data_IF_779938761406
#
_entry.id   IF_779938761406
#
_cell.length_a   1.000
_cell.length_b   1.000
_cell.length_c   1.000
_cell.angle_alpha   90.00
_cell.angle_beta   90.00
_cell.angle_gamma   90.00
#
_symmetry.space_group_name_H-M   'P 1'
#
loop_
_entity.id
_entity.type
_entity.pdbx_description
1 polymer ?
#
# COMPACT_ATOMS: atom_id res chain seq x y z
N UNK A 1 -40.08 41.50 -21.36
CA UNK A 1 -40.59 39.45 -20.71
C UNK A 1 -39.45 39.79 -20.26
N UNK A 2 -39.23 39.12 -18.80
CA UNK A 2 -38.04 38.86 -17.77
C UNK A 2 -37.73 37.01 -18.42
N UNK A 3 -36.55 36.97 -18.34
CA UNK A 3 -36.48 35.29 -19.06
C UNK A 3 -35.70 35.18 -17.31
N UNK A 4 -35.98 33.86 -16.66
CA UNK A 4 -35.79 33.20 -15.49
C UNK A 4 -35.07 32.65 -16.22
N UNK A 5 -33.61 32.66 -15.78
CA UNK A 5 -32.92 30.95 -16.03
C UNK A 5 -32.58 30.61 -14.70
N UNK A 6 -33.61 28.95 -14.71
CA UNK A 6 -33.58 28.11 -13.58
C UNK A 6 -32.13 27.38 -14.05
N UNK A 7 -31.30 27.81 -12.63
CA UNK A 7 -30.14 27.08 -12.61
C UNK A 7 -30.26 25.68 -12.22
N UNK A 8 -30.06 24.46 -12.77
CA UNK A 8 -29.86 23.09 -12.66
C UNK A 8 -29.01 22.63 -12.02
N UNK A 9 -29.07 22.64 -10.50
CA UNK A 9 -28.00 21.82 -9.58
C UNK A 9 -27.58 20.67 -10.25
N UNK A 10 -26.82 20.36 -10.92
CA UNK A 10 -25.78 19.30 -11.00
C UNK A 10 -25.35 18.50 -9.98
N UNK A 11 -25.84 17.77 -9.79
CA UNK A 11 -25.74 16.67 -8.45
C UNK A 11 -24.47 15.98 -9.10
N UNK A 12 -23.11 16.11 -8.93
CA UNK A 12 -21.70 15.20 -8.81
C UNK A 12 -21.63 14.37 -8.31
N UNK A 13 -22.57 13.08 -8.45
CA UNK A 13 -22.17 11.47 -8.09
C UNK A 13 -20.21 11.18 -7.90
N UNK A 14 -19.29 11.40 -7.31
CA UNK A 14 -18.30 11.21 -6.83
C UNK A 14 -18.09 9.64 -7.38
N UNK A 15 -17.62 9.78 -8.53
CA UNK A 15 -17.01 8.12 -8.43
C UNK A 15 -15.72 8.16 -7.60
N UNK A 16 -15.56 7.40 -6.38
CA UNK A 16 -14.47 6.74 -6.12
C UNK A 16 -13.79 5.83 -6.95
N UNK A 17 -12.56 6.26 -7.72
CA UNK A 17 -11.27 5.67 -8.29
C UNK A 17 -10.70 4.48 -7.39
N UNK A 18 -11.56 3.77 -7.43
CA UNK A 18 -10.92 2.03 -6.97
C UNK A 18 -9.55 2.14 -7.58
N UNK A 19 -8.27 2.48 -6.84
CA UNK A 19 -6.96 2.41 -7.60
C UNK A 19 -6.77 0.79 -7.54
N UNK A 20 -6.94 -0.05 -8.38
CA UNK A 20 -5.86 -1.08 -8.26
C UNK A 20 -4.47 -1.08 -8.19
N UNK A 21 -4.17 -1.74 -7.35
CA UNK A 21 -2.23 -1.87 -7.59
C UNK A 21 -1.91 -2.09 -8.78
N UNK A 22 -0.79 -2.12 -9.43
CA UNK A 22 -0.48 -2.16 -10.57
C UNK A 22 0.02 -4.07 -10.51
N UNK A 23 0.23 -4.58 -11.66
CA UNK A 23 0.43 -5.98 -11.56
C UNK A 23 1.32 -6.21 -12.47
N UNK A 24 2.34 -7.13 -12.57
CA UNK A 24 3.27 -7.48 -13.38
C UNK A 24 3.11 -8.56 -13.87
N UNK A 25 3.18 -9.15 -15.57
CA UNK A 25 2.46 -10.61 -15.85
C UNK A 25 3.90 -11.24 -15.97
N UNK A 26 5.25 -10.53 -15.70
CA UNK A 26 6.15 -11.73 -15.93
C UNK A 26 5.95 -12.22 -14.44
N UNK A 27 5.26 -11.98 -13.10
CA UNK A 27 5.61 -12.82 -12.27
C UNK A 27 4.39 -13.50 -11.95
N UNK A 28 5.17 -14.91 -12.15
CA UNK A 28 4.17 -16.06 -11.95
C UNK A 28 3.57 -16.58 -10.87
N UNK A 29 2.39 -17.34 -10.34
CA UNK A 29 1.68 -17.74 -9.70
C UNK A 29 2.27 -18.06 -8.20
N UNK A 30 3.56 -19.10 -8.36
CA UNK A 30 4.40 -19.47 -7.45
C UNK A 30 5.21 -18.72 -6.66
N UNK A 31 5.62 -17.76 -7.77
CA UNK A 31 6.26 -16.48 -6.80
C UNK A 31 5.75 -15.57 -6.66
N UNK A 32 4.77 -15.28 -6.69
CA UNK A 32 3.59 -14.67 -6.06
C UNK A 32 3.01 -15.37 -4.77
N UNK A 33 2.87 -16.24 -4.64
CA UNK A 33 2.70 -16.83 -3.45
C UNK A 33 4.08 -16.64 -2.16
N UNK A 34 5.08 -16.98 -2.70
CA UNK A 34 6.01 -16.97 -2.21
C UNK A 34 6.81 -15.57 -1.62
N UNK A 35 6.52 -14.55 -2.76
CA UNK A 35 6.57 -13.08 -2.54
C UNK A 35 5.04 -12.49 -1.02
N UNK A 36 4.28 -12.95 -1.09
CA UNK A 36 3.23 -12.61 -0.18
C UNK A 36 3.45 -13.56 1.13
N UNK A 37 4.07 -14.39 1.31
CA UNK A 37 4.51 -15.54 2.28
C UNK A 37 5.51 -14.91 2.73
N UNK A 38 6.44 -14.45 1.97
CA UNK A 38 7.88 -13.92 2.84
C UNK A 38 7.20 -12.35 3.25
N UNK A 39 5.81 -11.81 2.73
CA UNK A 39 5.96 -10.82 3.05
C UNK A 39 4.30 -10.91 4.61
N UNK A 40 4.04 -11.38 4.42
CA UNK A 40 3.12 -11.83 5.98
C UNK A 40 4.42 -12.16 7.12
N UNK A 41 5.60 -13.37 6.55
CA UNK A 41 6.59 -13.40 7.70
C UNK A 41 6.40 -12.27 8.10
N UNK A 42 7.43 -11.64 7.33
CA UNK A 42 8.05 -10.00 7.57
C UNK A 42 7.14 -9.10 8.82
N UNK A 43 5.88 -9.00 8.49
CA UNK A 43 4.74 -8.56 9.33
C UNK A 43 4.74 -9.21 10.51
N UNK A 44 5.00 -10.45 10.58
CA UNK A 44 4.71 -11.52 11.58
C UNK A 44 5.85 -11.12 12.32
N UNK A 45 7.03 -11.07 12.37
CA UNK A 45 8.14 -10.89 12.59
C UNK A 45 8.34 -9.53 13.29
N UNK A 46 7.57 -8.58 12.94
CA UNK A 46 7.71 -7.05 13.34
C UNK A 46 6.72 -6.66 14.32
N UNK A 47 5.84 -7.45 14.28
CA UNK A 47 4.95 -7.31 15.22
C UNK A 47 5.41 -6.91 17.08
N UNK A 48 4.97 -5.57 17.81
CA UNK A 48 5.10 -5.47 18.89
C UNK A 48 4.09 -5.05 19.67
N UNK A 49 3.72 -5.54 20.58
CA UNK A 49 2.54 -5.68 21.80
C UNK A 49 1.23 -5.82 20.03
N UNK A 50 1.68 -7.23 19.33
CA UNK A 50 0.41 -7.77 18.82
C UNK A 50 0.19 -6.37 17.41
N UNK A 51 0.95 -5.09 17.85
CA UNK A 51 1.20 -4.25 16.34
C UNK A 51 2.23 -4.10 15.75
N UNK A 52 2.25 -3.98 13.88
CA UNK A 52 3.25 -3.70 12.95
C UNK A 52 3.83 -2.58 13.46
N UNK A 53 5.08 -2.36 13.60
CA UNK A 53 5.71 -1.31 13.58
C UNK A 53 6.89 -0.86 12.58
N UNK A 54 6.30 0.33 11.75
CA UNK A 54 7.51 0.69 11.25
C UNK A 54 7.88 1.97 11.49
N UNK A 55 8.76 2.97 10.75
CA UNK A 55 9.25 4.17 11.07
C UNK A 55 8.51 4.69 9.63
N UNK A 56 8.33 5.79 9.56
CA UNK A 56 7.93 6.90 8.83
C UNK A 56 8.81 8.06 8.63
N UNK A 57 9.49 7.91 7.16
CA UNK A 57 11.01 8.49 7.00
C UNK A 57 10.19 9.78 6.52
N UNK A 58 9.07 9.85 6.23
CA UNK A 58 8.51 11.46 5.89
C UNK A 58 8.04 12.21 7.01
N UNK A 59 7.37 11.53 7.40
CA UNK A 59 7.14 12.21 9.30
C UNK A 59 7.51 12.31 10.67
N UNK A 60 8.78 11.24 10.69
CA UNK A 60 9.92 11.43 11.14
C UNK A 60 9.29 10.61 12.36
N UNK A 61 8.90 9.58 12.44
CA UNK A 61 8.20 8.47 14.04
C UNK A 61 7.42 7.48 13.07
N UNK A 62 7.55 6.30 14.27
CA UNK A 62 7.25 5.19 14.14
C UNK A 62 5.87 5.17 14.38
N UNK A 63 5.05 4.35 13.50
CA UNK A 63 3.80 3.98 13.60
C UNK A 63 3.42 2.85 13.89
N UNK A 64 2.35 2.27 14.66
CA UNK A 64 1.80 1.47 15.28
C UNK A 64 0.04 0.60 14.93
N UNK A 65 0.41 -0.06 13.92
CA UNK A 65 -0.14 -0.41 12.66
C UNK A 65 -1.01 -1.95 13.19
N UNK A 66 -2.55 -1.87 13.04
CA UNK A 66 -2.68 -3.37 12.75
C UNK A 66 -3.21 -3.69 11.20
N UNK A 67 -2.37 -4.59 10.62
CA UNK A 67 -2.59 -4.94 9.87
C UNK A 67 -4.14 -5.72 9.29
N UNK A 68 -4.01 -5.41 7.77
CA UNK A 68 -5.83 -5.62 7.44
C UNK A 68 -6.19 -7.08 6.30
N UNK A 69 -5.15 -6.83 5.04
CA UNK A 69 -5.16 -7.69 4.31
C UNK A 69 -3.99 -7.29 3.05
N UNK A 70 -3.02 -8.55 2.02
CA UNK A 70 -2.71 -8.21 1.21
C UNK A 70 -3.22 -8.11 0.33
N UNK A 71 -2.92 -7.39 -0.50
CA UNK A 71 -3.34 -7.08 -1.98
C UNK A 71 -2.52 -7.94 -2.74
N UNK A 72 -3.75 -8.44 -4.08
CA UNK A 72 -3.17 -9.35 -5.29
C UNK A 72 -1.91 -8.50 -6.14
N UNK A 73 -2.19 -7.64 -6.16
CA UNK A 73 -1.18 -6.72 -7.55
C UNK A 73 0.28 -7.21 -6.42
N UNK A 74 1.43 -7.10 -7.80
CA UNK A 74 2.68 -6.84 -7.56
C UNK A 74 3.41 -6.75 -8.60
N UNK A 75 4.47 -5.22 -8.32
CA UNK A 75 4.73 -4.81 -9.55
C UNK A 75 6.71 -5.10 -9.72
N UNK A 76 7.24 -5.55 -10.72
CA UNK A 76 8.92 -5.75 -10.23
C UNK A 76 9.00 -4.22 -10.98
N UNK A 77 10.15 -3.95 -10.05
CA UNK A 77 11.04 -2.42 -10.09
C UNK A 77 12.50 -3.15 -10.24
N UNK A 78 12.80 -3.00 -11.53
CA UNK A 78 14.99 -3.62 -11.51
C UNK A 78 14.79 -4.78 -11.06
N UNK A 79 15.54 -5.07 -10.05
CA UNK A 79 16.06 -5.81 -8.95
C UNK A 79 15.05 -6.45 -7.74
N UNK A 80 13.97 -5.84 -7.65
CA UNK A 80 13.20 -5.78 -6.43
C UNK A 80 11.85 -5.96 -6.78
N UNK A 81 10.70 -6.45 -6.15
CA UNK A 81 9.26 -6.40 -6.38
C UNK A 81 8.81 -5.33 -4.90
N UNK A 82 7.68 -4.92 -5.37
CA UNK A 82 6.76 -3.77 -4.37
C UNK A 82 5.26 -4.87 -4.70
N UNK A 83 4.74 -5.20 -3.13
CA UNK A 83 3.59 -5.73 -2.90
C UNK A 83 3.17 -4.60 -1.68
N UNK A 84 1.52 -5.01 -2.04
CA UNK A 84 0.81 -3.67 -1.07
C UNK A 84 0.33 -4.40 0.14
N UNK A 85 0.30 -3.51 1.23
CA UNK A 85 -1.14 -4.21 1.90
C UNK A 85 -1.27 -3.52 2.87
N UNK A 86 -3.25 -3.18 3.18
CA UNK A 86 -3.21 -2.37 4.35
C UNK A 86 -3.41 -2.65 5.49
N UNK A 87 -3.44 -1.24 5.65
CA UNK A 87 -3.06 -1.78 7.74
C UNK A 87 -4.40 -0.81 8.43
N UNK A 88 -4.26 -0.51 9.46
CA UNK A 88 -4.87 0.59 10.28
C UNK A 88 -4.66 0.85 11.50
N UNK A 89 -4.60 2.51 12.04
CA UNK A 89 -4.25 2.89 13.07
C UNK A 89 -5.10 2.60 14.20
N UNK A 90 -4.76 2.74 15.30
CA UNK A 90 -5.67 3.25 16.53
C UNK A 90 -6.90 4.03 16.25
N UNK A 91 -6.66 5.02 15.50
CA UNK A 91 -7.78 5.98 15.53
C UNK A 91 -8.83 6.05 14.27
N UNK A 92 -8.36 4.49 13.44
CA UNK A 92 -9.46 4.12 12.46
C UNK A 92 -8.55 4.77 11.04
N UNK A 93 -7.56 5.62 11.22
CA UNK A 93 -7.14 6.11 10.01
C UNK A 93 -6.23 4.90 9.02
N UNK A 94 -6.65 4.67 7.80
CA UNK A 94 -6.40 3.33 6.92
C UNK A 94 -5.16 3.77 6.22
N UNK A 95 -3.56 2.80 6.36
CA UNK A 95 -2.43 2.91 5.77
C UNK A 95 -2.42 1.98 4.39
N UNK A 96 -2.37 2.33 3.36
CA UNK A 96 -1.45 1.31 2.14
C UNK A 96 -0.11 1.41 2.24
N UNK A 97 0.83 0.13 2.45
CA UNK A 97 2.00 0.13 2.77
C UNK A 97 2.45 -0.43 1.73
N UNK A 98 3.63 -0.03 0.50
CA UNK A 98 4.54 -1.16 0.20
C UNK A 98 5.70 -1.59 0.55
N UNK A 99 5.34 -3.30 0.54
CA UNK A 99 6.76 -3.84 1.18
C UNK A 99 7.37 -3.80 -0.16
N UNK A 100 9.04 -3.50 -0.36
CA UNK A 100 10.01 -3.53 -1.25
C UNK A 100 10.88 -5.14 -0.87
N UNK A 101 10.51 -6.15 -1.39
CA UNK A 101 11.17 -7.53 -1.25
C UNK A 101 11.86 -7.65 -2.42
N UNK A 102 13.15 -8.33 -1.84
CA UNK A 102 14.61 -9.01 -2.71
C UNK A 102 14.24 -10.40 -2.85
N UNK A 103 14.67 -11.14 -3.96
CA UNK A 103 15.42 -12.65 -4.21
C UNK A 103 16.24 -12.74 -3.57
N UNK A 104 17.07 -13.71 -3.32
CA UNK A 104 18.22 -14.03 -2.75
C UNK A 104 18.12 -15.72 -2.92
N UNK A 105 18.89 -16.06 -3.69
CA UNK A 105 19.42 -17.60 -3.44
C UNK A 105 17.56 -18.28 -3.53
N UNK A 106 16.53 -17.55 -4.13
CA UNK A 106 15.45 -18.83 -4.39
C UNK A 106 14.46 -18.58 -3.29
N UNK A 107 15.02 -17.40 -2.10
CA UNK A 107 14.12 -16.70 -1.19
C UNK A 107 13.46 -15.65 -1.32
N UNK A 108 12.88 -14.99 -1.26
CA UNK A 108 12.08 -13.57 -1.04
C UNK A 108 11.93 -13.32 0.79
N UNK A 109 12.50 -11.82 0.09
CA UNK A 109 12.82 -11.20 1.70
C UNK A 109 12.12 -10.05 1.78
N UNK A 110 11.84 -8.87 2.61
CA UNK A 110 11.23 -7.74 2.88
C UNK A 110 12.22 -7.34 3.11
N UNK A 111 13.10 -5.79 2.75
CA UNK A 111 13.80 -5.08 2.91
C UNK A 111 13.40 -3.77 3.57
N UNK A 112 12.38 -3.33 3.20
CA UNK A 112 11.92 -2.13 3.72
C UNK A 112 10.51 -1.75 3.47
N UNK A 113 9.87 -1.17 4.54
CA UNK A 113 8.59 -0.71 4.06
C UNK A 113 7.96 0.08 4.23
N UNK A 114 7.55 1.14 3.10
CA UNK A 114 7.17 2.42 2.87
C UNK A 114 5.65 2.90 2.96
N UNK A 115 4.94 4.07 3.26
CA UNK A 115 3.87 4.26 3.54
C UNK A 115 3.41 4.90 2.07
N UNK A 116 2.76 4.27 1.56
CA UNK A 116 2.20 4.32 -0.19
C UNK A 116 0.73 5.66 -0.17
N UNK A 117 -0.30 5.70 1.03
CA UNK A 117 -1.26 6.15 1.11
C UNK A 117 -1.74 6.17 2.44
N UNK A 118 -2.35 7.21 2.94
CA UNK A 118 -3.02 7.52 3.90
C UNK A 118 -4.78 8.06 3.42
N UNK A 119 -5.52 7.04 3.73
CA UNK A 119 -6.67 7.40 3.79
C UNK A 119 -7.18 7.39 2.11
N UNK A 120 -6.44 6.90 1.54
CA UNK A 120 -6.58 6.80 -0.14
C UNK A 120 -6.11 7.88 -0.53
N UNK A 121 -5.15 9.15 0.41
CA UNK A 121 -4.67 10.22 -0.40
C UNK A 121 -2.95 9.72 -0.52
N UNK A 122 -2.77 9.53 -2.07
CA UNK A 122 -0.90 9.43 -2.29
C UNK A 122 0.25 9.74 -1.89
N UNK A 123 1.14 9.53 -1.06
CA UNK A 123 2.10 10.37 -0.60
C UNK A 123 3.23 10.24 -1.53
N UNK A 124 4.36 11.07 -1.86
CA UNK A 124 5.51 11.34 -2.16
C UNK A 124 6.54 10.09 -1.72
N UNK A 125 6.67 8.98 -2.09
CA UNK A 125 7.86 8.21 -1.98
C UNK A 125 8.98 9.34 -1.50
N UNK A 126 9.72 8.54 -0.14
CA UNK A 126 11.39 8.92 -0.40
C UNK A 126 12.32 8.39 -1.05
N UNK A 127 11.75 7.13 -1.94
CA UNK A 127 12.68 6.20 -2.61
C UNK A 127 13.06 6.87 -3.84
N UNK A 128 12.05 7.88 -4.67
CA UNK A 128 11.77 8.52 -5.73
C UNK A 128 12.52 9.77 -5.71
N UNK A 129 13.22 10.26 -6.40
CA UNK A 129 14.03 11.46 -6.70
C UNK A 129 12.84 12.36 -7.69
#
# INVERSE_FOLDING_TARGET
MRFVQIIGLVMVLGFSVVSFAADDPSITDDMRKDIQSAMKSHIDQNLVNGRYVIYDAIEGHLKKLKFDQVHEGIVKKADFYISCADFVDEKGKKYDLDLLVVADKGSFHVLETVVHSIDGKKRKYHLED
#
